data_IF_833291600257
#
_entry.id   IF_833291600257
#
_cell.length_a   1.000
_cell.length_b   1.000
_cell.length_c   1.000
_cell.angle_alpha   90.00
_cell.angle_beta   90.00
_cell.angle_gamma   90.00
#
_symmetry.space_group_name_H-M   'P 1'
#
loop_
_entity.id
_entity.type
_entity.pdbx_description
1 polymer ?
#
# COMPACT_ATOMS: atom_id res chain seq x y z
N UNK A 1 5.05 30.42 13.36
CA UNK A 1 4.36 29.87 12.32
C UNK A 1 3.48 28.36 13.14
N UNK A 2 2.68 27.77 12.56
CA UNK A 2 2.43 26.83 13.47
C UNK A 2 2.75 25.15 12.25
N UNK A 3 3.49 24.42 12.60
CA UNK A 3 3.38 23.35 11.54
C UNK A 3 2.86 22.54 11.14
N UNK A 4 2.34 22.62 9.84
CA UNK A 4 0.56 22.00 9.56
C UNK A 4 1.38 20.62 8.49
N UNK A 5 0.43 19.93 8.52
CA UNK A 5 0.80 18.03 8.35
C UNK A 5 0.04 17.90 7.18
N UNK A 6 0.10 17.44 6.20
CA UNK A 6 -0.34 17.33 4.94
C UNK A 6 -0.01 15.70 5.49
N UNK A 7 -1.16 14.76 5.92
CA UNK A 7 -0.42 13.32 6.11
C UNK A 7 -1.48 12.48 4.26
N UNK A 8 -0.61 12.40 3.23
CA UNK A 8 -1.09 12.12 1.81
C UNK A 8 -0.97 10.50 2.04
N UNK A 9 -2.65 10.01 1.57
CA UNK A 9 -2.77 8.76 1.10
C UNK A 9 -2.69 8.84 -0.32
N UNK A 10 -2.18 7.41 -0.71
CA UNK A 10 -1.81 7.96 -2.58
C UNK A 10 -1.17 6.70 -2.79
N UNK A 11 -1.89 5.38 -3.71
CA UNK A 11 -1.25 4.93 -4.18
C UNK A 11 -0.12 4.80 -5.76
N UNK A 12 0.48 4.44 -5.54
CA UNK A 12 1.75 4.46 -6.15
C UNK A 12 1.37 4.50 -8.31
N UNK A 13 0.62 6.02 -8.88
CA UNK A 13 -0.56 5.81 -9.70
C UNK A 13 0.36 7.00 -10.62
N UNK A 14 0.33 6.48 -11.47
CA UNK A 14 0.84 7.45 -12.56
C UNK A 14 0.18 9.08 -13.04
N UNK A 15 -1.37 8.03 -12.59
CA UNK A 15 -2.28 9.14 -12.95
C UNK A 15 -2.71 10.19 -11.96
N UNK A 16 -2.14 10.15 -10.82
CA UNK A 16 -2.39 10.96 -9.39
C UNK A 16 -1.43 11.76 -8.96
N UNK A 17 -0.26 11.76 -9.87
CA UNK A 17 1.25 12.61 -9.53
C UNK A 17 0.65 13.91 -9.82
N UNK A 18 0.01 14.42 -10.95
CA UNK A 18 -0.31 16.11 -10.67
C UNK A 18 -0.67 16.56 -9.60
N UNK A 19 -1.58 16.03 -9.63
CA UNK A 19 -2.56 16.03 -7.83
C UNK A 19 -1.45 16.55 -6.89
N UNK A 20 -0.92 14.83 -6.61
CA UNK A 20 0.70 14.71 -5.45
C UNK A 20 1.40 15.68 -5.72
N UNK A 21 2.06 16.44 -6.95
CA UNK A 21 2.78 17.68 -7.44
C UNK A 21 2.30 18.95 -6.74
N UNK A 22 1.15 19.26 -7.37
CA UNK A 22 0.25 20.34 -6.97
C UNK A 22 0.40 20.42 -5.00
N UNK A 23 0.33 19.26 -4.67
CA UNK A 23 0.27 19.48 -3.04
C UNK A 23 1.40 19.94 -2.41
N UNK A 24 2.58 18.69 -3.03
CA UNK A 24 4.05 19.14 -2.80
C UNK A 24 4.56 20.35 -3.19
N UNK A 25 3.89 21.06 -4.05
CA UNK A 25 4.68 22.35 -4.62
C UNK A 25 3.87 23.70 -3.46
N UNK A 26 3.05 23.53 -2.71
CA UNK A 26 2.62 24.33 -1.19
C UNK A 26 3.29 23.50 0.05
N UNK A 27 4.23 22.62 0.29
CA UNK A 27 4.85 22.15 1.45
C UNK A 27 6.61 22.59 1.12
N UNK A 28 6.97 22.92 2.37
CA UNK A 28 8.25 23.36 2.48
C UNK A 28 9.08 22.06 2.11
N UNK A 29 8.51 20.83 3.22
CA UNK A 29 9.27 19.79 3.60
C UNK A 29 8.59 18.41 3.08
N UNK A 30 8.97 17.77 2.09
CA UNK A 30 7.95 16.85 1.58
C UNK A 30 9.28 15.25 2.17
N UNK A 31 8.38 14.50 3.05
CA UNK A 31 8.74 12.90 3.35
C UNK A 31 7.94 12.20 2.88
N UNK A 32 9.03 11.35 2.22
CA UNK A 32 8.36 10.07 0.96
C UNK A 32 8.05 8.69 1.92
N UNK A 33 7.60 7.74 1.47
CA UNK A 33 7.86 6.18 2.06
C UNK A 33 8.59 5.49 1.31
N UNK A 34 9.75 6.24 1.81
CA UNK A 34 11.08 5.06 0.74
C UNK A 34 11.90 5.09 2.24
N UNK A 35 12.97 3.85 2.28
CA UNK A 35 14.11 4.08 2.78
C UNK A 35 15.02 4.91 2.33
N UNK A 36 15.78 5.47 3.11
CA UNK A 36 17.36 6.19 2.60
C UNK A 36 17.87 5.23 2.26
N UNK A 37 18.53 5.72 0.61
CA UNK A 37 19.24 5.35 -0.69
C UNK A 37 20.36 6.14 -0.46
N UNK A 38 21.69 5.92 -0.34
CA UNK A 38 22.53 6.54 -0.64
C UNK A 38 22.94 7.34 -2.26
N UNK A 39 22.33 6.78 -3.15
CA UNK A 39 21.51 7.15 -4.71
C UNK A 39 20.73 8.65 -4.50
N UNK A 40 19.72 8.31 -3.50
CA UNK A 40 18.82 9.36 -3.12
C UNK A 40 19.59 11.09 -3.69
N UNK A 41 20.24 11.65 -2.77
CA UNK A 41 20.41 12.48 -2.90
C UNK A 41 21.04 13.23 -4.37
N UNK A 42 22.37 12.52 -4.94
CA UNK A 42 22.72 12.03 -6.14
C UNK A 42 21.52 12.22 -7.36
N UNK A 43 20.47 11.84 -6.92
CA UNK A 43 19.51 11.12 -8.28
C UNK A 43 19.07 12.70 -8.01
N UNK A 44 18.26 13.51 -6.73
CA UNK A 44 17.66 14.81 -6.89
C UNK A 44 18.31 15.89 -7.65
N UNK A 45 20.22 16.05 -7.36
CA UNK A 45 20.95 16.80 -8.36
C UNK A 45 21.13 16.13 -9.65
N UNK A 46 20.64 15.28 -9.77
CA UNK A 46 20.85 14.65 -11.37
C UNK A 46 22.51 14.32 -11.95
N UNK A 47 23.00 14.04 -10.86
CA UNK A 47 24.48 13.36 -10.77
C UNK A 47 24.52 11.61 -10.68
N UNK A 48 23.76 11.12 -10.23
CA UNK A 48 23.22 9.95 -10.60
C UNK A 48 21.85 9.74 -11.72
N UNK A 49 21.74 9.19 -12.93
CA UNK A 49 21.04 8.56 -14.00
C UNK A 49 19.20 8.13 -12.45
N UNK A 50 18.42 8.67 -12.99
CA UNK A 50 16.90 8.19 -12.58
C UNK A 50 16.92 6.72 -12.52
N UNK A 51 17.03 5.77 -13.64
CA UNK A 51 17.13 4.75 -14.06
C UNK A 51 18.28 3.67 -12.87
N UNK A 52 19.23 4.38 -12.69
CA UNK A 52 20.46 3.94 -11.88
C UNK A 52 19.63 3.99 -10.07
N UNK A 53 18.82 4.66 -9.75
CA UNK A 53 18.30 5.15 -8.21
C UNK A 53 17.24 3.47 -8.57
N UNK A 54 16.28 4.29 -9.61
CA UNK A 54 15.14 3.16 -10.01
C UNK A 54 15.45 1.53 -9.31
N UNK A 55 16.43 1.28 -9.98
CA UNK A 55 17.16 0.13 -10.02
C UNK A 55 17.63 -0.28 -8.39
N UNK A 56 18.31 0.61 -7.80
CA UNK A 56 18.18 0.25 -6.54
C UNK A 56 17.40 0.39 -5.43
N UNK A 57 16.22 0.82 -5.69
CA UNK A 57 15.59 1.02 -5.08
C UNK A 57 14.28 -0.01 -4.93
N UNK A 58 14.46 -1.04 -6.02
CA UNK A 58 13.77 -2.05 -7.07
C UNK A 58 12.27 -2.05 -6.74
N UNK A 59 11.55 -0.33 -7.19
CA UNK A 59 10.54 -0.14 -7.19
C UNK A 59 9.48 -1.26 -7.95
N UNK A 60 8.54 -1.65 -7.58
CA UNK A 60 7.50 -2.71 -8.74
C UNK A 60 6.78 -1.41 -9.55
N UNK A 61 7.01 -0.15 -9.72
CA UNK A 61 6.44 1.11 -10.70
C UNK A 61 6.81 2.01 -11.33
N UNK A 62 7.64 1.30 -11.94
CA UNK A 62 9.11 1.93 -12.64
C UNK A 62 8.20 3.58 -13.64
N UNK A 63 7.05 2.98 -14.20
CA UNK A 63 6.55 4.36 -14.91
C UNK A 63 6.31 5.05 -13.75
N UNK A 64 5.74 5.04 -12.71
CA UNK A 64 5.11 6.05 -11.80
C UNK A 64 6.55 6.99 -11.51
N UNK A 65 7.80 5.48 -10.63
CA UNK A 65 8.87 6.22 -10.04
C UNK A 65 9.68 7.19 -10.79
N UNK A 66 9.99 6.53 -12.20
CA UNK A 66 10.31 7.55 -13.22
C UNK A 66 9.55 8.97 -13.67
N UNK A 67 8.39 9.26 -13.36
CA UNK A 67 7.61 10.81 -13.36
C UNK A 67 7.89 11.28 -12.07
N UNK A 68 7.98 10.27 -10.42
CA UNK A 68 7.78 10.75 -9.45
C UNK A 68 9.30 11.52 -9.09
N UNK A 69 10.25 10.38 -9.61
CA UNK A 69 12.12 10.94 -9.62
C UNK A 69 11.66 13.03 -10.20
N UNK A 70 11.38 12.63 -11.57
CA UNK A 70 11.48 14.16 -12.37
C UNK A 70 10.75 15.18 -11.35
N UNK A 71 9.66 14.97 -10.88
CA UNK A 71 8.75 15.85 -10.15
C UNK A 71 9.89 16.19 -8.95
N UNK A 72 10.15 15.40 -8.17
CA UNK A 72 10.84 15.37 -7.10
C UNK A 72 12.50 16.09 -7.26
N UNK A 73 12.78 15.62 -8.22
CA UNK A 73 13.93 16.43 -9.08
C UNK A 73 13.73 18.10 -8.95
N UNK A 74 12.58 18.45 -9.63
CA UNK A 74 12.19 19.84 -9.54
C UNK A 74 11.93 20.73 -8.91
N UNK A 75 11.51 19.88 -7.53
CA UNK A 75 10.95 20.57 -6.36
C UNK A 75 12.47 20.97 -5.55
N UNK A 76 13.14 19.65 -5.61
CA UNK A 76 14.74 20.38 -5.07
C UNK A 76 15.53 21.00 -5.73
N UNK A 77 14.96 21.27 -6.76
CA UNK A 77 16.24 22.33 -7.33
C UNK A 77 15.13 24.03 -7.57
N UNK A 78 13.81 23.33 -6.75
CA UNK A 78 13.35 25.06 -5.97
C UNK A 78 13.63 25.54 -4.70
N UNK A 79 14.19 24.24 -3.99
CA UNK A 79 14.48 24.41 -2.59
C UNK A 79 13.75 23.96 -1.79
N UNK A 80 13.24 22.86 -1.90
CA UNK A 80 12.43 22.15 -1.27
C UNK A 80 13.00 21.12 -0.13
N UNK A 81 13.05 20.90 0.98
CA UNK A 81 13.46 19.77 1.55
C UNK A 81 12.82 18.28 1.42
N UNK A 82 13.68 17.27 1.38
CA UNK A 82 13.03 16.36 0.73
C UNK A 82 13.97 15.31 1.67
N UNK A 83 12.83 14.22 1.88
CA UNK A 83 13.54 12.90 2.89
C UNK A 83 12.93 11.93 2.81
N UNK A 84 13.49 10.89 3.04
CA UNK A 84 13.08 9.57 2.94
C UNK A 84 12.76 8.88 4.44
N UNK A 85 11.86 8.82 4.64
CA UNK A 85 11.32 7.78 6.43
C UNK A 85 10.66 6.67 6.17
N UNK A 86 11.62 5.79 5.93
CA UNK A 86 10.81 4.38 5.94
C UNK A 86 11.77 3.49 6.98
N UNK A 87 11.60 3.60 8.20
CA UNK A 87 12.69 2.72 8.81
C UNK A 87 12.58 0.99 9.22
N UNK A 88 11.24 0.89 8.58
CA UNK A 88 10.95 -0.92 8.41
C UNK A 88 11.44 -1.35 7.24
N UNK A 89 11.57 -0.70 5.81
CA UNK A 89 12.15 -1.35 4.90
C UNK A 89 13.59 -1.11 5.24
N UNK A 90 14.09 0.09 5.71
CA UNK A 90 15.78 0.51 6.11
C UNK A 90 16.20 -0.69 6.87
N UNK A 91 16.16 -1.29 8.11
CA UNK A 91 16.12 -2.27 8.44
C UNK A 91 16.07 -3.68 7.54
N UNK A 92 14.95 -4.18 6.97
CA UNK A 92 14.60 -5.05 5.96
C UNK A 92 15.82 -5.43 4.93
N UNK A 93 16.24 -4.13 4.21
CA UNK A 93 17.26 -3.81 3.33
C UNK A 93 18.18 -4.08 3.98
N UNK A 94 18.48 -4.08 5.53
CA UNK A 94 19.95 -4.06 5.90
C UNK A 94 19.80 -6.49 6.80
N UNK A 95 18.71 -6.58 6.57
CA UNK A 95 18.85 -7.76 6.40
C UNK A 95 18.30 -8.50 5.71
N UNK A 96 18.29 -8.23 4.09
CA UNK A 96 18.69 -8.89 2.80
C UNK A 96 20.13 -8.45 2.82
N UNK A 97 21.59 -7.64 3.01
CA UNK A 97 22.54 -7.59 2.98
C UNK A 97 23.20 -8.64 4.23
N UNK A 98 22.84 -8.60 5.38
CA UNK A 98 23.45 -9.90 6.42
C UNK A 98 23.17 -11.09 5.88
N UNK A 99 22.46 -11.61 5.46
CA UNK A 99 21.86 -12.88 4.42
C UNK A 99 23.03 -12.55 3.59
N UNK A 100 23.40 -11.84 2.57
CA UNK A 100 23.95 -12.12 1.24
C UNK A 100 25.04 -12.20 1.53
N UNK A 101 25.23 -11.55 2.74
CA UNK A 101 26.88 -11.21 3.46
C UNK A 101 27.36 -12.91 4.11
N UNK A 102 26.14 -14.09 4.26
CA UNK A 102 26.59 -15.50 4.01
C UNK A 102 26.17 -15.88 5.78
N UNK A 103 25.31 -14.84 6.61
CA UNK A 103 25.40 -14.13 7.60
C UNK A 103 23.95 -15.33 8.08
N UNK A 104 23.13 -16.19 9.04
CA UNK A 104 22.70 -16.90 9.55
C UNK A 104 21.25 -16.21 10.20
N UNK A 105 19.91 -16.44 10.45
CA UNK A 105 19.11 -15.92 10.96
C UNK A 105 19.16 -16.03 12.54
N UNK A 106 20.35 -17.27 12.93
CA UNK A 106 21.04 -17.46 14.28
C UNK A 106 21.68 -15.98 14.53
N UNK A 107 22.42 -15.37 14.24
CA UNK A 107 22.96 -14.38 14.64
C UNK A 107 22.56 -13.02 14.22
N UNK A 108 21.30 -13.13 14.37
CA UNK A 108 20.41 -11.72 14.88
C UNK A 108 20.26 -11.66 15.89
N UNK A 109 20.92 -10.39 16.60
CA UNK A 109 19.99 -10.48 18.36
C UNK A 109 19.16 -10.44 18.10
N UNK A 110 18.49 -11.14 19.19
CA UNK A 110 16.84 -11.33 19.63
C UNK A 110 15.93 -10.37 20.07
N UNK A 111 17.09 -8.94 21.07
CA UNK A 111 16.50 -8.07 21.64
C UNK A 111 16.80 -6.85 20.28
N UNK A 112 17.43 -6.62 19.71
CA UNK A 112 17.44 -5.65 18.57
C UNK A 112 15.99 -5.58 17.80
N UNK A 113 16.24 -4.15 17.34
CA UNK A 113 15.08 -4.10 16.29
C UNK A 113 15.15 -4.93 14.95
N UNK A 114 16.47 -5.36 14.73
CA UNK A 114 16.23 -6.30 13.07
C UNK A 114 15.45 -7.29 13.60
N UNK A 115 15.68 -7.98 14.64
CA UNK A 115 15.07 -8.95 15.31
C UNK A 115 13.43 -8.90 14.97
N UNK A 116 12.92 -7.95 15.72
CA UNK A 116 11.81 -7.86 15.15
C UNK A 116 10.99 -7.47 14.03
N UNK A 117 11.99 -6.69 13.36
CA UNK A 117 11.53 -6.51 11.93
C UNK A 117 11.45 -8.11 10.85
N UNK A 118 12.57 -9.06 11.31
CA UNK A 118 12.98 -10.04 10.87
C UNK A 118 11.65 -11.53 11.39
N UNK A 119 11.55 -11.15 12.43
CA UNK A 119 10.25 -12.08 12.54
C UNK A 119 8.73 -11.48 12.45
N UNK A 120 8.77 -10.07 12.26
CA UNK A 120 7.15 -9.80 11.20
C UNK A 120 7.23 -10.05 9.93
N UNK A 121 8.36 -9.87 9.23
CA UNK A 121 8.58 -10.81 7.77
C UNK A 121 8.10 -12.19 7.41
N UNK A 122 9.10 -12.44 8.47
CA UNK A 122 9.23 -14.21 8.48
C UNK A 122 7.49 -14.42 8.52
N UNK A 123 6.74 -14.28 9.61
CA UNK A 123 5.33 -14.55 9.65
C UNK A 123 4.36 -13.86 8.68
N UNK A 124 4.50 -12.73 8.24
CA UNK A 124 4.32 -12.47 7.29
C UNK A 124 3.99 -13.25 5.90
N UNK A 125 5.13 -13.18 5.57
CA UNK A 125 5.73 -14.01 4.67
C UNK A 125 5.61 -15.39 4.45
N UNK A 126 5.91 -16.11 5.76
CA UNK A 126 5.43 -17.65 6.04
C UNK A 126 3.92 -18.28 5.49
N UNK A 127 2.66 -17.08 6.29
CA UNK A 127 1.80 -16.96 6.09
C UNK A 127 1.24 -16.94 4.53
N UNK A 128 2.02 -15.85 4.02
CA UNK A 128 1.27 -15.78 2.62
C UNK A 128 1.78 -17.10 1.13
N UNK A 129 2.84 -17.66 1.65
CA UNK A 129 3.39 -19.16 1.04
C UNK A 129 2.12 -19.72 1.75
N UNK A 130 2.08 -20.18 2.58
CA UNK A 130 0.85 -20.93 2.54
C UNK A 130 -0.25 -20.90 2.23
N UNK A 131 -0.67 -19.97 2.29
CA UNK A 131 -2.00 -19.39 1.07
C UNK A 131 -1.90 -19.72 -0.35
N UNK A 132 -0.86 -19.34 -0.29
CA UNK A 132 0.08 -20.04 -2.13
C UNK A 132 -0.21 -21.59 -2.02
N UNK A 133 0.02 -21.57 -1.21
CA UNK A 133 0.19 -23.49 -1.14
C UNK A 133 -1.12 -24.25 -1.48
N UNK A 134 -2.23 -23.56 -0.15
CA UNK A 134 -3.56 -23.52 -0.05
C UNK A 134 -4.40 -23.72 -1.76
N UNK A 135 -3.87 -22.50 -2.78
CA UNK A 135 -4.43 -22.53 -4.01
C UNK A 135 -4.37 -23.72 -4.58
N UNK A 136 -3.64 -24.71 -4.80
CA UNK A 136 -3.70 -25.72 -5.99
C UNK A 136 -4.79 -27.04 -5.15
N UNK A 137 -4.69 -27.55 -3.91
CA UNK A 137 -5.24 -28.76 -3.52
C UNK A 137 -6.83 -28.15 -2.63
N UNK A 138 -7.06 -27.47 -2.00
CA UNK A 138 -7.60 -26.92 -0.93
C UNK A 138 -8.64 -26.66 -0.95
N UNK A 139 -9.67 -27.09 -0.14
CA UNK A 139 -11.29 -26.74 -0.15
C UNK A 139 -11.39 -25.22 -0.24
N UNK A 140 -12.01 -24.71 -0.83
CA UNK A 140 -12.33 -23.01 -0.83
C UNK A 140 -12.33 -22.42 0.97
N UNK A 141 -13.02 -23.17 1.59
CA UNK A 141 -13.15 -22.75 3.07
C UNK A 141 -11.65 -22.46 4.15
N UNK A 142 -10.77 -23.56 3.64
CA UNK A 142 -9.94 -23.52 3.63
C UNK A 142 -8.94 -22.53 3.13
N UNK A 143 -8.86 -22.49 1.54
CA UNK A 143 -8.19 -21.19 1.25
C UNK A 143 -8.56 -20.02 2.13
N UNK A 144 -9.83 -19.72 2.87
CA UNK A 144 -10.66 -18.58 3.26
C UNK A 144 -9.72 -18.47 4.07
N UNK A 145 -9.72 -19.33 4.99
CA UNK A 145 -8.81 -19.82 6.37
C UNK A 145 -7.43 -19.08 6.50
N UNK A 146 -6.69 -19.45 5.32
CA UNK A 146 -5.20 -18.88 5.34
C UNK A 146 -5.75 -17.24 4.31
N UNK A 147 -6.15 -17.08 4.14
CA UNK A 147 -6.26 -15.63 3.58
C UNK A 147 -6.38 -14.95 5.34
N UNK A 148 -7.00 -15.36 6.05
CA UNK A 148 -7.47 -14.87 7.04
C UNK A 148 -6.30 -14.73 8.12
N UNK A 149 -5.64 -15.91 8.18
CA UNK A 149 -4.51 -15.81 8.68
C UNK A 149 -3.12 -14.97 8.34
N UNK A 150 -3.18 -14.92 7.08
CA UNK A 150 -2.21 -14.11 6.32
C UNK A 150 -2.60 -12.18 6.42
N UNK A 151 -3.98 -11.81 6.26
CA UNK A 151 -4.21 -10.74 6.71
C UNK A 151 -4.21 -10.33 8.52
N UNK A 152 -3.95 -11.40 9.27
CA UNK A 152 -3.94 -11.08 10.80
C UNK A 152 -2.47 -10.72 10.95
N UNK A 153 -1.37 -11.91 10.57
CA UNK A 153 -0.03 -11.70 10.15
C UNK A 153 0.45 -9.90 9.68
N UNK A 154 -0.08 -9.98 8.43
CA UNK A 154 0.15 -8.47 7.90
C UNK A 154 -0.03 -7.17 8.62
N UNK A 155 -1.79 -7.64 9.08
CA UNK A 155 -1.95 -6.46 9.78
C UNK A 155 -0.99 -6.24 11.43
N UNK A 156 -0.40 -7.34 12.04
CA UNK A 156 0.47 -7.06 12.71
C UNK A 156 2.00 -5.86 12.05
N UNK A 157 2.61 -6.76 11.14
CA UNK A 157 3.49 -6.04 10.18
C UNK A 157 3.13 -4.43 10.40
N UNK A 158 1.94 -4.24 9.92
CA UNK A 158 1.64 -3.13 9.44
C UNK A 158 1.88 -1.69 10.67
N UNK A 159 1.48 -2.29 11.46
CA UNK A 159 1.58 -1.56 12.95
C UNK A 159 3.03 -1.53 13.61
N UNK A 160 3.45 -2.60 13.48
CA UNK A 160 5.07 -2.37 13.72
C UNK A 160 5.93 -1.35 12.72
N UNK A 161 5.60 -1.42 11.17
CA UNK A 161 5.58 -0.46 10.34
C UNK A 161 5.14 1.17 11.20
N UNK A 162 4.02 1.09 10.99
CA UNK A 162 3.97 2.25 11.23
C UNK A 162 4.23 2.85 12.84
N UNK A 163 4.53 2.54 13.81
CA UNK A 163 4.69 2.81 15.06
C UNK A 163 6.31 3.26 15.17
N UNK A 164 7.23 2.43 14.07
CA UNK A 164 8.50 2.70 13.87
C UNK A 164 8.35 3.88 13.16
N UNK A 165 8.05 4.18 12.04
CA UNK A 165 7.59 5.17 11.00
C UNK A 165 7.02 6.52 11.90
N UNK A 166 5.95 6.52 12.12
CA UNK A 166 5.80 7.67 13.41
C UNK A 166 6.94 7.85 14.43
N UNK A 167 7.56 6.85 15.04
CA UNK A 167 8.76 7.26 15.55
C UNK A 167 10.11 8.13 15.12
N UNK A 168 10.25 7.83 14.26
CA UNK A 168 11.15 8.46 12.71
C UNK A 168 10.32 9.77 12.47
N UNK A 169 9.21 9.78 11.78
CA UNK A 169 8.83 11.50 11.66
C UNK A 169 8.68 12.34 12.64
N UNK A 170 8.78 12.02 14.37
CA UNK A 170 8.40 12.85 15.10
C UNK A 170 9.34 13.69 14.96
N UNK A 171 10.85 13.02 14.94
CA UNK A 171 12.38 13.42 14.69
C UNK A 171 12.48 14.18 14.12
N UNK A 172 12.01 14.34 12.79
CA UNK A 172 12.56 14.40 11.63
C UNK A 172 11.32 15.83 11.29
N UNK A 173 10.20 16.15 11.72
CA UNK A 173 9.48 16.81 11.24
C UNK A 173 9.74 18.30 11.86
N UNK A 174 10.00 19.48 10.92
CA UNK A 174 10.28 20.84 10.86
C UNK A 174 9.40 21.25 12.02
N UNK A 175 10.05 22.60 12.82
CA UNK A 175 9.01 23.42 13.55
C UNK A 175 8.67 24.57 12.40
N UNK A 176 7.14 25.30 12.31
CA UNK A 176 7.06 26.00 11.50
C UNK A 176 7.07 26.07 9.97
N UNK A 177 6.64 25.00 9.60
CA UNK A 177 6.73 24.42 8.03
C UNK A 177 5.67 23.63 7.91
N UNK A 178 5.10 24.06 6.60
CA UNK A 178 4.63 22.81 5.89
C UNK A 178 4.88 21.60 5.35
N UNK A 179 4.07 20.35 5.47
CA UNK A 179 5.00 19.40 5.83
C UNK A 179 3.91 17.98 4.66
N UNK A 180 4.83 17.78 3.55
CA UNK A 180 4.26 16.49 2.97
C UNK A 180 4.31 15.26 3.51
N UNK A 181 3.26 14.57 3.87
CA UNK A 181 3.64 12.99 4.55
C UNK A 181 3.17 12.02 3.48
N UNK A 182 4.05 11.57 2.67
CA UNK A 182 3.29 10.47 1.72
C UNK A 182 3.01 8.76 2.58
N UNK A 183 1.70 8.59 2.59
CA UNK A 183 1.61 7.21 2.85
C UNK A 183 0.81 6.45 2.05
N UNK A 184 0.96 4.87 1.88
CA UNK A 184 -0.12 4.38 1.62
C UNK A 184 -1.76 4.09 2.46
N UNK A 185 -2.42 3.45 1.55
CA UNK A 185 -3.52 3.96 2.18
C UNK A 185 -3.67 2.47 3.36
N UNK A 186 -3.31 1.70 3.24
CA UNK A 186 -3.37 0.73 4.48
C UNK A 186 -2.46 1.70 5.71
N UNK A 187 -2.00 2.03 5.96
CA UNK A 187 -1.20 2.93 6.86
C UNK A 187 -2.02 4.20 7.81
N UNK A 188 -3.37 3.73 7.63
CA UNK A 188 -4.11 4.85 8.41
C UNK A 188 -4.29 4.46 9.85
N UNK A 189 -3.09 4.15 10.45
CA UNK A 189 -3.01 3.92 11.77
C UNK A 189 -2.30 4.82 11.77
N UNK A 190 -1.24 5.43 11.26
CA UNK A 190 -0.39 6.27 11.21
C UNK A 190 -0.61 8.00 11.58
N UNK A 191 -1.98 8.50 11.16
CA UNK A 191 -2.69 9.51 11.65
C UNK A 191 -3.21 9.06 13.13
N UNK A 192 -3.35 8.24 13.30
CA UNK A 192 -3.94 8.16 14.76
C UNK A 192 -2.41 8.52 16.24
N UNK A 193 -1.66 7.21 15.59
CA UNK A 193 -0.03 7.66 16.29
C UNK A 193 0.76 9.32 16.24
N UNK A 194 0.38 9.46 14.87
CA UNK A 194 0.90 11.33 14.77
C UNK A 194 0.03 12.16 15.82
N UNK A 195 -1.18 12.41 15.97
CA UNK A 195 -1.92 12.51 16.40
C UNK A 195 -2.29 12.61 18.27
N UNK A 196 -1.83 11.59 18.44
CA UNK A 196 -1.49 11.10 19.78
C UNK A 196 -0.03 11.98 20.49
N UNK A 197 0.96 12.13 19.56
CA UNK A 197 2.30 12.31 20.15
C UNK A 197 2.12 14.18 20.80
N UNK A 198 2.64 13.66 21.82
CA UNK A 198 2.99 15.08 22.59
C UNK A 198 3.38 16.00 21.67
N UNK A 199 4.47 15.76 20.90
CA UNK A 199 5.74 16.20 20.40
C UNK A 199 5.09 17.35 18.92
N UNK A 200 3.75 16.49 18.33
CA UNK A 200 3.07 17.11 17.33
C UNK A 200 1.81 17.83 17.87
N UNK A 201 1.84 17.89 19.77
CA UNK A 201 0.49 18.78 19.78
C UNK A 201 0.03 19.88 19.35
N UNK A 202 1.03 20.63 18.79
CA UNK A 202 1.02 22.20 18.83
C UNK A 202 0.99 21.93 16.84
N UNK A 203 0.96 20.63 16.38
CA UNK A 203 0.48 20.78 14.55
C UNK A 203 -0.72 20.86 14.31
N UNK A 204 -1.25 21.31 12.80
CA UNK A 204 -2.67 21.55 12.71
C UNK A 204 -2.18 19.66 11.48
N UNK A 205 -2.85 18.29 11.94
CA UNK A 205 -3.15 17.48 11.04
C UNK A 205 -3.53 17.19 10.24
N UNK A 206 -3.74 17.33 9.34
CA UNK A 206 -4.83 17.16 8.41
C UNK A 206 -4.58 15.80 7.45
N UNK A 207 -5.36 15.10 7.02
CA UNK A 207 -5.77 13.83 5.81
C UNK A 207 -5.83 13.99 4.42
N UNK A 208 -5.45 13.60 3.35
CA UNK A 208 -5.47 13.96 1.81
C UNK A 208 -5.80 12.20 1.25
N UNK A 209 -6.68 11.78 0.76
CA UNK A 209 -6.65 10.76 -0.01
C UNK A 209 -6.62 11.34 -1.30
N UNK A 210 -5.63 11.18 -2.00
CA UNK A 210 -5.42 11.73 -3.75
C UNK A 210 -6.30 10.58 -4.20
N UNK A 211 -6.80 9.58 -4.25
CA UNK A 211 -7.12 8.97 -5.51
C UNK A 211 -8.44 8.96 -4.77
N UNK A 212 -9.16 9.56 -3.74
CA UNK A 212 -10.84 9.48 -3.66
C UNK A 212 -11.15 11.05 -4.04
N UNK A 213 -10.03 11.96 -4.51
CA UNK A 213 -10.49 13.50 -5.67
C UNK A 213 -10.62 12.94 -6.77
N UNK A 214 -9.69 12.21 -7.41
CA UNK A 214 -10.04 11.45 -8.58
C UNK A 214 -11.16 10.64 -8.85
N UNK A 215 -11.67 10.05 -7.76
CA UNK A 215 -13.00 9.16 -8.08
C UNK A 215 -13.87 10.07 -8.10
N UNK A 216 -13.85 11.39 -7.11
CA UNK A 216 -14.97 12.20 -7.11
C UNK A 216 -15.31 12.87 -8.37
N UNK A 217 -13.69 13.38 -8.98
CA UNK A 217 -13.93 14.27 -10.69
C UNK A 217 -14.28 12.73 -11.38
N UNK A 218 -14.59 11.65 -11.30
CA UNK A 218 -14.82 10.21 -12.23
C UNK A 218 -16.27 10.11 -12.22
N UNK A 219 -17.03 10.97 -10.90
CA UNK A 219 -18.38 10.75 -11.01
C UNK A 219 -18.57 9.73 -10.22
N UNK A 220 -17.93 9.01 -9.36
CA UNK A 220 -17.97 8.09 -7.96
C UNK A 220 -17.52 8.15 -6.85
N UNK A 221 -17.82 8.45 -5.46
CA UNK A 221 -17.27 8.87 -4.61
C UNK A 221 -17.54 7.76 -3.90
N UNK A 222 -17.41 6.29 -4.45
CA UNK A 222 -17.27 5.17 -3.35
C UNK A 222 -15.75 4.53 -3.05
N UNK A 223 -15.62 4.44 -1.72
CA UNK A 223 -13.94 4.21 -1.35
C UNK A 223 -12.83 3.09 -2.44
N UNK A 224 -12.32 3.68 -2.58
CA UNK A 224 -11.72 2.55 -3.31
C UNK A 224 -10.71 1.47 -2.21
N UNK A 225 -11.32 1.85 -1.45
CA UNK A 225 -10.74 0.41 -0.50
C UNK A 225 -11.41 -1.25 -0.94
N UNK A 226 -10.66 -1.93 -1.13
CA UNK A 226 -10.86 -3.15 -1.78
C UNK A 226 -11.19 -4.20 -0.44
N UNK A 227 -12.71 -5.12 -0.69
CA UNK A 227 -12.77 -6.09 0.64
C UNK A 227 -11.46 -6.35 1.01
N UNK A 228 -10.15 -6.96 0.70
CA UNK A 228 -8.98 -7.25 1.55
C UNK A 228 -8.42 -6.17 2.05
N UNK A 229 -8.33 -4.87 1.57
CA UNK A 229 -8.04 -3.78 2.57
C UNK A 229 -8.90 -3.02 3.83
N UNK A 230 -10.50 -3.17 3.21
CA UNK A 230 -11.08 -3.21 4.73
C UNK A 230 -10.84 -4.07 5.59
N UNK A 231 -10.83 -5.46 5.70
CA UNK A 231 -10.33 -6.76 6.40
C UNK A 231 -9.05 -6.15 7.52
N UNK A 232 -8.27 -5.87 6.71
CA UNK A 232 -6.56 -5.84 6.79
C UNK A 232 -6.84 -4.59 7.88
N UNK A 233 -7.56 -3.29 7.36
CA UNK A 233 -7.35 -1.69 8.36
C UNK A 233 -8.66 -2.26 9.76
N UNK A 234 -9.71 -2.84 9.46
CA UNK A 234 -10.20 -3.23 10.34
C UNK A 234 -9.90 -4.56 11.77
N UNK A 235 -8.62 -4.65 11.31
CA UNK A 235 -7.52 -6.06 11.66
C UNK A 235 -6.38 -4.80 12.32
N UNK A 236 -6.03 -3.81 12.03
CA UNK A 236 -4.50 -2.48 12.09
C UNK A 236 -5.38 -2.23 13.24
N UNK A 237 -7.14 -1.38 13.24
CA UNK A 237 -7.46 -1.03 14.05
C UNK A 237 -7.78 -1.52 15.34
N UNK A 238 -8.17 -3.26 15.40
CA UNK A 238 -8.29 -3.73 16.62
C UNK A 238 -10.23 -4.00 16.29
N UNK A 239 -10.51 -3.76 15.38
CA UNK A 239 -12.08 -3.11 15.76
C UNK A 239 -12.30 -4.88 15.65
N UNK A 240 -13.91 -5.11 16.12
CA UNK A 240 -14.58 -6.25 16.44
C UNK A 240 -15.53 -6.43 15.40
N UNK A 241 -14.86 -7.22 14.32
CA UNK A 241 -15.87 -7.97 12.81
C UNK A 241 -16.09 -9.32 13.08
N UNK A 242 -17.43 -9.65 12.74
CA UNK A 242 -18.25 -11.41 12.52
C UNK A 242 -17.30 -11.82 12.10
N UNK A 243 -17.34 -13.34 12.22
CA UNK A 243 -16.66 -14.34 11.49
C UNK A 243 -17.36 -14.19 10.12
N UNK A 244 -18.64 -14.16 10.19
CA UNK A 244 -19.25 -13.84 9.20
C UNK A 244 -18.75 -13.34 7.52
N UNK A 245 -18.59 -11.84 8.77
CA UNK A 245 -18.11 -10.74 7.58
C UNK A 245 -16.80 -10.83 7.13
N UNK A 246 -15.71 -11.05 8.28
CA UNK A 246 -14.45 -11.76 7.97
C UNK A 246 -13.88 -12.45 7.06
N UNK A 247 -14.97 -13.63 6.64
CA UNK A 247 -14.50 -14.55 5.91
C UNK A 247 -15.59 -14.17 4.48
N UNK A 248 -16.59 -13.09 4.74
CA UNK A 248 -16.81 -12.54 3.43
C UNK A 248 -16.19 -11.76 2.43
N UNK A 249 -15.75 -10.92 3.02
CA UNK A 249 -14.38 -10.06 2.58
C UNK A 249 -13.24 -10.39 2.41
N UNK A 250 -12.54 -11.68 2.88
CA UNK A 250 -11.35 -12.61 2.41
C UNK A 250 -12.09 -13.18 1.12
N UNK A 251 -13.57 -13.67 1.04
CA UNK A 251 -14.15 -14.64 -0.18
C UNK A 251 -14.42 -13.34 -1.42
N UNK A 252 -14.71 -12.33 -1.26
CA UNK A 252 -14.69 -11.34 -2.15
C UNK A 252 -13.07 -10.52 -2.52
N UNK A 253 -11.99 -10.25 -1.75
CA UNK A 253 -10.60 -10.16 -1.97
C UNK A 253 -10.49 -11.17 -2.93
N UNK A 254 -10.69 -12.57 -2.48
CA UNK A 254 -9.80 -13.62 -3.56
C UNK A 254 -10.55 -13.46 -4.77
N UNK A 255 -11.65 -13.40 -5.45
CA UNK A 255 -11.98 -12.52 -6.46
C UNK A 255 -11.76 -10.96 -7.01
N UNK A 256 -11.53 -10.47 -5.91
CA UNK A 256 -10.92 -9.14 -6.56
C UNK A 256 -9.23 -8.90 -7.33
N UNK A 257 -8.60 -10.26 -6.56
CA UNK A 257 -7.39 -10.34 -7.19
C UNK A 257 -6.96 -11.46 -8.05
N UNK A 258 -8.26 -11.87 -8.66
CA UNK A 258 -8.55 -12.45 -9.93
C UNK A 258 -8.66 -11.76 -10.98
N UNK A 259 -9.28 -10.10 -10.43
CA UNK A 259 -10.12 -9.42 -11.33
C UNK A 259 -8.99 -7.98 -12.01
N UNK A 260 -8.21 -7.75 -10.64
CA UNK A 260 -7.73 -6.33 -10.82
C UNK A 260 -6.30 -6.57 -11.81
N UNK A 261 -5.94 -5.18 -12.69
CA UNK A 261 -5.10 -5.28 -13.58
C UNK A 261 -3.87 -5.21 -12.85
N UNK A 262 -2.48 -6.22 -12.78
CA UNK A 262 -1.01 -5.99 -11.72
C UNK A 262 -0.40 -5.20 -12.03
N UNK A 263 -0.80 -4.68 -13.98
CA UNK A 263 0.13 -4.13 -14.43
C UNK A 263 0.14 -2.14 -14.25
N UNK A 264 1.11 -2.03 -14.19
CA UNK A 264 0.76 0.10 -14.43
C UNK A 264 -0.02 0.33 -15.80
N UNK A 265 -0.92 1.31 -15.96
CA UNK A 265 -1.81 1.45 -17.02
C UNK A 265 -1.25 2.89 -17.36
N UNK A 266 -0.33 2.67 -18.12
CA UNK A 266 0.53 4.07 -19.01
C UNK A 266 -0.35 4.66 -20.43
N UNK A 267 -0.57 4.05 -21.08
CA UNK A 267 -1.32 4.07 -22.13
C UNK A 267 -2.40 3.98 -22.75
N UNK A 268 -3.20 5.05 -21.99
CA UNK A 268 -4.97 5.21 -21.97
C UNK A 268 -5.23 6.78 -21.99
N UNK A 269 -6.34 6.98 -23.13
CA UNK A 269 -7.01 7.98 -23.04
C UNK A 269 -7.90 8.08 -21.91
N UNK A 270 -8.45 7.33 -21.15
CA UNK A 270 -9.26 7.72 -19.85
C UNK A 270 -8.19 8.85 -18.86
N UNK A 271 -8.88 9.39 -18.52
CA UNK A 271 -8.81 9.76 -17.03
C UNK A 271 -8.57 9.06 -15.91
N UNK A 272 -7.70 8.84 -15.19
CA UNK A 272 -7.68 7.72 -14.07
C UNK A 272 -8.07 6.57 -14.38
N UNK A 273 -7.45 5.47 -15.37
CA UNK A 273 -7.51 4.28 -15.99
C UNK A 273 -7.40 3.26 -14.30
N UNK A 274 -7.19 3.03 -13.73
CA UNK A 274 -6.86 2.53 -12.53
C UNK A 274 -7.87 2.61 -11.31
N UNK A 275 -7.91 3.89 -11.60
CA UNK A 275 -9.37 4.17 -10.58
C UNK A 275 -10.78 3.50 -10.89
N UNK A 276 -10.58 3.95 -12.42
CA UNK A 276 -12.19 3.24 -12.53
C UNK A 276 -12.49 2.04 -12.76
N UNK A 277 -10.77 1.13 -13.11
CA UNK A 277 -11.15 -0.34 -13.04
C UNK A 277 -11.31 -0.95 -11.68
N UNK A 278 -10.87 -0.22 -10.88
CA UNK A 278 -10.93 -0.38 -9.17
C UNK A 278 -12.24 -0.40 -8.56
N UNK A 279 -12.92 0.77 -8.79
CA UNK A 279 -14.57 0.97 -8.93
C UNK A 279 -15.56 0.15 -9.41
N UNK A 280 -14.97 -0.48 -10.61
CA UNK A 280 -15.89 -1.60 -11.35
C UNK A 280 -15.84 -2.68 -10.66
N UNK A 281 -14.46 -3.25 -10.49
CA UNK A 281 -14.01 -4.50 -9.36
C UNK A 281 -15.14 -4.65 -8.53
N UNK A 282 -14.52 -3.60 -7.89
CA UNK A 282 -14.77 -3.11 -6.20
C UNK A 282 -16.38 -3.42 -6.13
N UNK A 283 -17.12 -2.80 -7.01
CA UNK A 283 -18.41 -2.99 -7.27
C UNK A 283 -19.17 -4.33 -7.51
N UNK A 284 -18.21 -4.81 -8.01
CA UNK A 284 -18.93 -6.15 -8.87
C UNK A 284 -18.59 -7.19 -7.96
N UNK A 285 -17.57 -7.14 -7.18
CA UNK A 285 -16.90 -8.07 -5.68
C UNK A 285 -17.95 -8.07 -5.00
N UNK A 286 -18.46 -6.83 -4.28
CA UNK A 286 -19.47 -6.26 -3.29
C UNK A 286 -20.74 -6.79 -3.55
N UNK A 287 -21.05 -6.87 -4.73
CA UNK A 287 -21.98 -7.75 -5.08
C UNK A 287 -22.24 -9.21 -4.74
N UNK A 288 -21.06 -9.82 -4.81
CA UNK A 288 -21.52 -11.44 -4.32
C UNK A 288 -21.61 -11.56 -2.78
N UNK A 289 -22.02 -12.57 -2.27
CA UNK A 289 -22.52 -13.66 -1.46
C UNK A 289 -21.15 -14.46 -1.00
N UNK A 290 -21.03 -14.73 0.01
CA UNK A 290 -19.92 -15.71 0.49
C UNK A 290 -20.34 -17.09 -0.82
N UNK A 291 -21.80 -17.72 -0.49
CA UNK A 291 -21.45 -19.04 -1.49
C UNK A 291 -21.29 -18.48 -2.82
N UNK A 292 -21.39 -17.38 -3.63
CA UNK A 292 -21.29 -16.97 -4.98
C UNK A 292 -19.58 -17.00 -5.46
N UNK A 293 -19.01 -16.34 -4.17
CA UNK A 293 -17.54 -16.09 -4.39
C UNK A 293 -16.70 -17.60 -4.64
N UNK A 294 -17.36 -18.60 -3.68
CA UNK A 294 -17.03 -20.17 -4.05
C UNK A 294 -17.42 -20.66 -5.00
N UNK A 295 -18.45 -20.62 -5.51
CA UNK A 295 -18.59 -21.22 -7.25
C UNK A 295 -17.92 -20.36 -8.18
N UNK A 296 -17.67 -18.80 -8.14
CA UNK A 296 -16.98 -18.09 -8.52
C UNK A 296 -15.52 -18.56 -8.96
N UNK A 297 -14.64 -18.54 -7.48
CA UNK A 297 -13.67 -19.11 -7.18
C UNK A 297 -12.68 -20.80 -8.36
N UNK A 298 -13.84 -21.85 -7.76
CA UNK A 298 -13.97 -22.82 -8.72
C UNK A 298 -13.43 -22.58 -10.35
N UNK A 299 -14.11 -21.36 -10.95
CA UNK A 299 -14.03 -21.04 -12.25
C UNK A 299 -13.13 -20.68 -12.45
N UNK A 300 -12.55 -19.56 -11.81
CA UNK A 300 -11.29 -18.41 -11.97
C UNK A 300 -10.18 -19.08 -11.44
N UNK A 301 -9.96 -20.24 -10.48
CA UNK A 301 -8.87 -20.40 -9.59
C UNK A 301 -7.72 -20.17 -10.56
N UNK A 302 -7.59 -21.15 -11.76
CA UNK A 302 -6.45 -21.20 -12.51
C UNK A 302 -6.15 -19.90 -14.19
N UNK A 303 -7.82 -19.56 -13.89
CA UNK A 303 -7.76 -18.09 -15.05
C UNK A 303 -6.48 -17.16 -14.86
N UNK A 304 -6.37 -16.75 -16.20
CA UNK A 304 -6.22 -15.03 -15.67
C UNK A 304 -6.86 -13.95 -15.79
N UNK A 305 -6.80 -12.93 -15.68
CA UNK A 305 -6.88 -11.82 -15.47
C UNK A 305 -8.35 -11.69 -16.46
N UNK A 306 -8.38 -12.12 -17.75
CA UNK A 306 -9.06 -11.63 -18.84
C UNK A 306 -9.94 -12.35 -18.62
N UNK A 307 -9.81 -13.45 -18.92
CA UNK A 307 -10.58 -14.70 -18.57
C UNK A 307 -11.48 -14.49 -17.68
N UNK A 308 -10.89 -14.58 -15.88
CA UNK A 308 -11.77 -14.37 -14.98
C UNK A 308 -12.61 -13.05 -15.20
N UNK A 309 -12.46 -12.31 -15.64
CA UNK A 309 -13.19 -11.10 -15.87
C UNK A 309 -14.49 -11.71 -17.07
N UNK A 310 -14.62 -12.16 -17.72
CA UNK A 310 -15.34 -12.43 -18.45
C UNK A 310 -16.51 -13.05 -17.88
N UNK A 311 -15.80 -14.80 -17.09
CA UNK A 311 -16.31 -16.19 -16.60
C UNK A 311 -16.98 -15.08 -15.17
N UNK A 312 -16.67 -14.21 -14.71
CA UNK A 312 -17.54 -13.12 -13.53
C UNK A 312 -18.60 -12.55 -13.93
N UNK A 313 -18.61 -12.07 -15.35
CA UNK A 313 -19.29 -11.15 -16.28
C UNK A 313 -20.40 -11.92 -16.08
N UNK A 314 -20.25 -13.26 -17.09
CA UNK A 314 -21.40 -14.03 -16.96
C UNK A 314 -21.90 -14.42 -16.06
N UNK A 315 -21.37 -15.02 -15.03
CA UNK A 315 -22.22 -15.14 -13.94
C UNK A 315 -22.85 -14.34 -13.37
N UNK A 316 -22.46 -13.13 -13.01
CA UNK A 316 -23.34 -11.38 -12.77
C UNK A 316 -24.72 -11.68 -13.42
N UNK A 317 -24.40 -11.77 -14.65
CA UNK A 317 -25.72 -11.43 -15.63
C UNK A 317 -26.68 -12.65 -15.47
N UNK A 318 -26.16 -14.08 -16.01
CA UNK A 318 -27.29 -15.10 -15.21
C UNK A 318 -28.13 -15.15 -14.15
N UNK A 319 -27.05 -14.47 -13.13
CA UNK A 319 -27.61 -14.49 -11.83
C UNK A 319 -28.75 -13.53 -11.40
N UNK A 320 -28.75 -12.39 -12.45
CA UNK A 320 -29.67 -11.47 -12.20
C UNK A 320 -30.81 -11.36 -12.90
N UNK A 321 -31.15 -12.38 -14.17
CA UNK A 321 -31.99 -12.97 -14.66
C UNK A 321 -33.00 -14.15 -13.98
N UNK A 322 -32.65 -15.17 -12.89
CA UNK A 322 -33.10 -15.94 -12.13
C UNK A 322 -33.80 -15.10 -10.93
#
# INVERSE_FOLDING_TARGET
MKTEIHLVYAMHRPETLEDTRTLMQRCDTLILEEPELDSFLPMLEKTTPVETYLQESETEYPEYGKRQCAILQQLHAQGKSILQVEPYLQVLVGIHEFFGAGHSPAEIDKDSLRSQVYDSEREATGKLIDFYRSLTDSSFSDVINTVMQFAKADSNRIRLRDSLRADALIKKIPHNEVVFIEAGPIHRSLEKILRASASLSSALISTRFLDDRAAESSGFPESLLSPGDEYTLALVFGEDISEATSRLLCAQALIYNKLITKEELTDTILTYPHIHEEQRVIRTVRALEYKQCEQIFELVRFANTEKSRKIVANYVQESTHN
#
